data_IF_154290886454
#
_entry.id   IF_154290886454
#
_cell.length_a   1.000
_cell.length_b   1.000
_cell.length_c   1.000
_cell.angle_alpha   90.00
_cell.angle_beta   90.00
_cell.angle_gamma   90.00
#
_symmetry.space_group_name_H-M   'P 1'
#
loop_
_entity.id
_entity.type
_entity.pdbx_description
1 polymer ?
#
# COMPACT_ATOMS: atom_id res chain seq x y z
N UNK A 1 6.28 0.51 15.10
CA UNK A 1 7.22 -1.05 14.25
C UNK A 1 7.33 -2.39 15.20
N UNK A 2 6.83 -3.12 15.77
CA UNK A 2 7.08 -4.39 16.81
C UNK A 2 7.28 -5.35 15.80
N UNK A 3 7.16 -5.54 15.05
CA UNK A 3 7.26 -7.26 14.12
C UNK A 3 7.77 -7.29 13.22
N UNK A 4 7.69 -5.42 12.22
CA UNK A 4 8.62 -5.38 11.05
C UNK A 4 9.30 -4.01 10.83
N UNK A 5 9.81 -4.05 10.73
CA UNK A 5 10.51 -2.60 10.13
C UNK A 5 10.19 -1.71 9.37
N UNK A 6 9.17 -0.61 9.52
CA UNK A 6 8.59 0.42 9.17
C UNK A 6 9.12 1.59 8.93
N UNK A 7 8.99 2.46 8.09
CA UNK A 7 9.65 4.03 7.69
C UNK A 7 8.24 4.73 7.65
N UNK A 8 9.01 5.51 8.69
CA UNK A 8 7.28 6.71 8.98
C UNK A 8 8.26 7.95 8.64
N UNK A 9 7.69 8.28 7.26
CA UNK A 9 7.93 10.04 6.86
C UNK A 9 7.10 11.10 7.68
N UNK A 10 5.64 10.31 7.34
CA UNK A 10 4.73 11.52 8.05
C UNK A 10 5.14 12.48 10.07
N UNK A 11 3.99 12.97 10.08
CA UNK A 11 4.69 13.22 11.22
C UNK A 11 4.07 12.34 12.64
N UNK A 12 2.90 11.69 11.85
CA UNK A 12 2.49 10.53 13.17
C UNK A 12 3.34 9.27 12.75
N UNK A 13 3.89 8.66 14.10
CA UNK A 13 4.93 7.58 14.65
C UNK A 13 5.91 8.20 13.98
N UNK A 14 6.71 9.10 13.26
CA UNK A 14 7.72 9.71 12.80
C UNK A 14 8.64 8.77 13.29
N UNK A 15 9.77 8.28 12.50
CA UNK A 15 11.22 7.80 12.78
C UNK A 15 12.07 7.79 11.57
N UNK A 16 11.56 8.43 10.58
CA UNK A 16 12.50 8.72 9.46
C UNK A 16 12.04 9.74 8.51
N UNK A 17 13.27 10.83 8.45
CA UNK A 17 13.21 11.76 7.98
C UNK A 17 13.40 11.73 6.59
N UNK A 18 12.47 12.79 5.74
CA UNK A 18 12.31 13.22 4.57
C UNK A 18 13.73 13.43 4.44
N UNK A 19 14.24 12.98 2.56
CA UNK A 19 15.27 13.67 2.28
C UNK A 19 15.39 14.91 1.83
N UNK A 20 16.38 16.15 2.10
CA UNK A 20 16.15 17.67 2.13
C UNK A 20 15.82 18.04 0.64
N UNK A 21 15.59 17.45 -0.28
CA UNK A 21 14.84 17.94 -1.23
C UNK A 21 13.37 17.80 -1.29
N UNK A 22 12.55 17.13 -1.00
CA UNK A 22 11.35 16.70 -0.69
C UNK A 22 10.39 17.91 0.81
N UNK A 23 10.06 19.27 0.17
CA UNK A 23 9.65 20.33 1.24
C UNK A 23 8.23 19.51 1.69
N UNK A 24 7.79 19.99 2.96
CA UNK A 24 7.12 19.30 3.56
C UNK A 24 5.58 19.78 3.16
N UNK A 25 5.36 20.69 1.92
CA UNK A 25 4.27 21.40 1.52
C UNK A 25 4.18 20.44 0.11
N UNK A 26 5.15 19.65 -0.49
CA UNK A 26 4.76 19.01 -1.83
C UNK A 26 4.13 17.57 -1.86
N UNK A 27 3.37 17.32 -0.53
CA UNK A 27 3.14 16.06 -0.22
C UNK A 27 1.92 15.41 -1.44
N UNK A 28 1.29 16.48 -1.95
CA UNK A 28 0.09 15.65 -2.48
C UNK A 28 0.45 15.49 -4.22
N UNK A 29 1.45 15.68 -4.91
CA UNK A 29 2.38 15.08 -6.31
C UNK A 29 3.41 15.45 -6.27
N UNK A 30 4.11 14.70 -5.70
CA UNK A 30 5.64 15.38 -5.44
C UNK A 30 6.50 13.70 -6.61
N UNK A 31 7.01 14.21 -7.83
CA UNK A 31 7.14 13.40 -7.74
C UNK A 31 8.63 12.18 -7.02
N UNK A 32 9.42 13.20 -6.08
CA UNK A 32 10.35 12.79 -4.93
C UNK A 32 9.75 11.62 -4.28
N UNK A 33 8.20 12.22 -4.25
CA UNK A 33 7.83 11.19 -3.07
C UNK A 33 7.59 10.49 -3.78
N UNK A 34 6.96 10.07 -5.13
CA UNK A 34 6.86 8.45 -5.77
C UNK A 34 8.23 7.87 -5.75
N UNK A 35 8.96 8.58 -5.76
CA UNK A 35 10.17 7.68 -6.20
C UNK A 35 11.14 7.50 -4.46
N UNK A 36 10.32 7.84 -3.33
CA UNK A 36 10.55 6.96 -2.06
C UNK A 36 9.94 6.43 -2.23
N UNK A 37 8.58 5.82 -2.22
CA UNK A 37 7.58 5.00 -2.42
C UNK A 37 7.70 3.75 -2.84
N UNK A 38 8.05 4.01 -4.14
CA UNK A 38 8.47 2.99 -5.10
C UNK A 38 9.75 1.95 -4.82
N UNK A 39 10.58 2.70 -3.72
CA UNK A 39 11.81 1.53 -3.05
C UNK A 39 11.17 0.86 -1.96
N UNK A 40 10.33 0.82 -1.64
CA UNK A 40 9.19 0.45 -0.63
C UNK A 40 8.40 -0.65 -1.27
N UNK A 41 8.49 -2.06 -0.79
CA UNK A 41 7.61 -3.26 -1.20
C UNK A 41 6.18 -3.15 -0.67
N UNK A 42 6.22 -2.65 0.33
CA UNK A 42 5.07 -2.34 0.73
C UNK A 42 4.58 -0.60 1.37
N UNK A 43 3.42 -0.47 1.37
CA UNK A 43 3.01 1.03 1.51
C UNK A 43 1.73 0.81 2.57
N UNK A 44 1.67 1.43 4.11
CA UNK A 44 0.84 1.40 4.99
C UNK A 44 -0.21 2.60 4.03
N UNK A 45 -1.45 1.98 3.88
CA UNK A 45 -2.66 2.42 2.96
C UNK A 45 -3.62 2.45 3.77
N UNK A 46 -3.59 3.32 4.88
CA UNK A 46 -5.28 3.41 6.09
C UNK A 46 -5.66 4.73 5.53
N UNK A 47 -6.90 4.23 5.56
CA UNK A 47 -7.72 5.76 5.06
C UNK A 47 -8.07 6.61 6.88
N UNK A 48 -8.62 7.82 6.79
CA UNK A 48 -8.79 9.06 8.04
C UNK A 48 -10.36 7.77 8.39
N UNK A 49 -10.93 7.52 7.65
CA UNK A 49 -12.20 6.79 8.47
C UNK A 49 -12.72 5.48 7.25
N UNK A 50 -13.42 4.84 8.28
CA UNK A 50 -13.97 3.58 7.55
C UNK A 50 -15.22 4.01 6.81
N UNK A 51 -15.66 3.83 5.86
CA UNK A 51 -16.53 4.61 5.22
C UNK A 51 -16.74 3.84 3.70
N UNK A 52 -18.07 3.08 3.30
CA UNK A 52 -18.32 2.84 2.17
C UNK A 52 -18.09 4.17 1.56
N UNK A 53 -17.43 3.11 0.13
CA UNK A 53 -16.70 3.85 -0.88
C UNK A 53 -15.94 4.93 -0.57
N UNK A 54 -15.25 5.31 -0.01
CA UNK A 54 -14.23 6.21 1.11
C UNK A 54 -12.76 5.82 0.57
N UNK A 55 -12.31 5.82 -0.32
CA UNK A 55 -10.76 4.88 -1.37
C UNK A 55 -10.63 6.27 -2.19
N UNK A 56 -9.32 6.68 -1.51
CA UNK A 56 -8.44 8.19 -1.66
C UNK A 56 -7.19 7.70 -2.84
N UNK A 57 -6.52 8.91 -2.82
CA UNK A 57 -5.39 8.25 -2.90
C UNK A 57 -4.19 7.57 -2.22
N UNK A 58 -4.50 7.50 -1.22
CA UNK A 58 -3.52 6.20 -0.28
C UNK A 58 -3.57 4.62 -0.92
N UNK A 59 -4.72 4.27 -1.72
CA UNK A 59 -4.85 3.45 -2.15
C UNK A 59 -3.96 3.10 -3.56
N UNK A 60 -4.38 4.11 -4.22
CA UNK A 60 -4.59 4.08 -5.63
C UNK A 60 -2.79 4.54 -5.91
N UNK A 61 -1.87 5.50 -5.11
CA UNK A 61 -0.52 6.05 -5.09
C UNK A 61 0.33 4.77 -5.09
N UNK A 62 0.39 3.58 -3.94
CA UNK A 62 1.63 2.69 -4.33
C UNK A 62 1.33 1.59 -5.09
N UNK A 63 -0.38 1.66 -5.20
CA UNK A 63 -0.82 0.43 -6.80
C UNK A 63 -0.03 0.68 -8.05
N UNK A 64 0.21 2.02 -8.37
CA UNK A 64 0.74 2.58 -9.29
C UNK A 64 2.47 2.79 -9.53
N UNK A 65 2.93 2.86 -8.16
CA UNK A 65 3.98 2.83 -8.09
C UNK A 65 5.23 1.10 -7.99
N UNK A 66 3.98 0.42 -7.85
CA UNK A 66 4.85 -0.88 -7.95
C UNK A 66 5.35 -1.25 -6.25
N UNK A 67 4.30 -1.07 -5.62
CA UNK A 67 4.43 -1.15 -3.99
C UNK A 67 3.06 -1.36 -3.89
N UNK A 68 2.73 -2.78 -3.19
CA UNK A 68 1.64 -3.56 -2.50
C UNK A 68 1.34 -2.66 -1.26
N UNK A 69 -0.40 -2.05 -1.84
CA UNK A 69 -0.93 -1.80 -0.41
C UNK A 69 -1.65 -2.67 0.75
N UNK A 70 -1.24 -2.02 1.82
CA UNK A 70 -1.38 -2.63 3.00
C UNK A 70 -2.97 -1.97 3.61
N UNK A 71 -3.97 -2.79 3.51
CA UNK A 71 -5.20 -1.21 3.33
C UNK A 71 -5.95 -1.46 4.51
N UNK A 72 -6.39 -0.45 5.25
CA UNK A 72 -7.65 -0.47 5.42
C UNK A 72 -8.74 0.85 5.03
N UNK A 73 -9.71 0.89 5.50
CA UNK A 73 -10.73 2.02 4.86
C UNK A 73 -12.05 2.17 4.51
N UNK A 74 -12.90 2.08 3.56
CA UNK A 74 -13.65 1.10 2.78
C UNK A 74 -14.05 0.33 3.03
N UNK A 75 -15.63 -0.60 3.75
CA UNK A 75 -15.54 -1.75 3.56
C UNK A 75 -15.99 -2.26 2.09
N UNK A 76 -16.41 -1.41 1.42
CA UNK A 76 -16.86 -2.23 -0.17
C UNK A 76 -15.56 -2.26 -1.03
N UNK A 77 -14.32 -1.60 -0.48
CA UNK A 77 -12.72 -1.75 -1.15
C UNK A 77 -12.88 -2.91 -2.03
N UNK A 78 -13.66 -4.51 -2.00
CA UNK A 78 -13.09 -5.61 -2.70
C UNK A 78 -13.96 -5.41 -4.07
N UNK A 79 -14.93 -4.37 -4.30
CA UNK A 79 -15.76 -4.56 -5.61
C UNK A 79 -14.70 -3.29 -6.61
N UNK A 80 -14.19 -2.42 -5.81
CA UNK A 80 -13.16 -1.64 -6.93
C UNK A 80 -11.76 -2.00 -6.93
N UNK A 81 -11.34 -3.10 -5.87
CA UNK A 81 -9.32 -3.61 -6.54
C UNK A 81 -9.88 -3.92 -7.87
N UNK A 82 -8.69 -3.55 -8.93
CA UNK A 82 -8.18 -4.49 -10.11
C UNK A 82 -8.17 -5.70 -9.82
N UNK A 83 -7.88 -6.80 -9.08
CA UNK A 83 -7.52 -7.90 -8.93
C UNK A 83 -7.96 -8.21 -7.48
N UNK A 84 -9.16 -9.67 -7.15
CA UNK A 84 -8.60 -10.07 -5.57
C UNK A 84 -7.54 -9.96 -4.80
N UNK A 85 -6.65 -10.14 -5.68
CA UNK A 85 -4.79 -10.41 -5.31
C UNK A 85 -4.01 -8.62 -5.83
N UNK A 86 -4.58 -7.67 -5.46
CA UNK A 86 -3.85 -6.42 -5.29
C UNK A 86 -3.45 -5.90 -4.57
N UNK A 87 -4.21 -6.41 -3.45
CA UNK A 87 -4.18 -5.02 -2.01
C UNK A 87 -3.53 -6.18 -1.13
N UNK A 88 -3.43 -6.25 0.10
CA UNK A 88 -3.25 -6.71 1.22
C UNK A 88 -4.31 -6.00 2.06
N UNK A 89 -5.41 -6.89 2.89
CA UNK A 89 -6.53 -6.14 3.54
C UNK A 89 -5.96 -6.46 4.63
N UNK A 90 -5.85 -5.40 6.22
CA UNK A 90 -5.72 -5.49 6.87
C UNK A 90 -6.58 -6.47 7.99
N UNK A 91 -8.18 -6.50 7.78
CA UNK A 91 -9.18 -6.74 8.30
C UNK A 91 -9.26 -8.43 7.91
N UNK A 92 -8.12 -8.71 7.32
CA UNK A 92 -8.18 -10.61 6.71
C UNK A 92 -7.72 -10.95 7.57
N UNK A 93 -6.44 -10.55 8.83
CA UNK A 93 -5.78 -10.55 9.47
C UNK A 93 -6.35 -10.58 11.18
N UNK A 94 -5.92 -11.09 11.81
CA UNK A 94 -6.69 -11.91 13.47
C UNK A 94 -5.67 -10.62 13.95
N UNK A 95 -4.34 -10.31 13.63
CA UNK A 95 -3.98 -9.71 14.56
C UNK A 95 -2.62 -8.63 13.74
N UNK A 96 -1.80 -7.25 14.13
CA UNK A 96 -0.60 -6.89 13.64
C UNK A 96 0.07 -7.99 13.66
N UNK A 97 0.66 -8.91 14.36
CA UNK A 97 1.61 -9.72 14.13
C UNK A 97 0.97 -10.71 13.14
N UNK A 98 0.32 -11.30 12.88
CA UNK A 98 -0.01 -12.00 11.69
C UNK A 98 0.15 -11.67 10.30
N UNK A 99 -0.83 -10.10 10.53
CA UNK A 99 0.42 -9.42 9.08
C UNK A 99 1.04 -9.68 8.98
N UNK A 100 2.23 -9.04 9.74
CA UNK A 100 3.04 -9.01 9.95
C UNK A 100 4.29 -10.36 9.35
N UNK A 101 3.77 -11.32 10.02
CA UNK A 101 4.43 -12.94 9.86
C UNK A 101 4.15 -13.06 8.23
N UNK A 102 2.74 -12.41 7.84
CA UNK A 102 2.46 -12.48 6.27
C UNK A 102 3.43 -11.65 5.34
N UNK A 103 3.35 -10.67 5.50
CA UNK A 103 4.37 -9.60 4.81
C UNK A 103 5.84 -10.08 4.79
N UNK A 104 6.49 -10.76 5.98
CA UNK A 104 7.62 -11.35 5.62
C UNK A 104 7.65 -12.58 5.00
N UNK A 105 6.60 -13.56 4.82
CA UNK A 105 6.49 -14.57 4.09
C UNK A 105 6.61 -14.14 2.64
N UNK A 106 5.89 -13.01 2.22
CA UNK A 106 5.78 -12.53 1.06
C UNK A 106 7.53 -11.86 0.88
N UNK A 107 7.90 -11.53 1.29
CA UNK A 107 9.81 -10.46 1.19
C UNK A 107 10.18 -12.08 1.13
N UNK A 108 10.25 -13.29 2.05
CA UNK A 108 10.87 -14.25 1.56
C UNK A 108 10.73 -14.90 0.31
N UNK A 109 9.66 -14.97 -0.34
CA UNK A 109 8.96 -15.90 -1.60
C UNK A 109 8.38 -14.66 -2.51
N UNK A 110 9.80 -14.37 -3.31
CA UNK A 110 9.37 -13.75 -4.67
C UNK A 110 8.32 -13.72 -5.41
N UNK A 111 7.92 -14.70 -5.76
CA UNK A 111 7.04 -15.16 -6.57
C UNK A 111 5.86 -15.04 -6.11
N UNK A 112 5.23 -15.29 -4.89
CA UNK A 112 4.01 -15.04 -4.22
C UNK A 112 3.99 -13.38 -4.19
N UNK A 113 4.86 -12.83 -3.92
CA UNK A 113 4.60 -11.48 -4.08
C UNK A 113 4.97 -10.29 -5.39
N UNK A 114 4.97 -11.32 -6.48
CA UNK A 114 4.85 -11.17 -7.71
C UNK A 114 3.46 -10.93 -8.43
N UNK A 115 2.64 -12.61 -7.57
CA UNK A 115 1.29 -12.34 -8.31
C UNK A 115 0.28 -11.65 -7.56
N UNK A 116 0.97 -10.35 -6.96
CA UNK A 116 -0.03 -8.56 -6.74
C UNK A 116 0.56 -8.29 -7.61
N UNK A 117 1.09 -8.32 -8.89
CA UNK A 117 1.19 -7.48 -9.79
C UNK A 117 0.72 -8.28 -11.21
N UNK A 118 -0.26 -9.27 -10.92
CA UNK A 118 -0.46 -10.50 -11.73
C UNK A 118 -1.30 -9.23 -12.98
N UNK A 119 -2.79 -8.49 -12.27
CA UNK A 119 -3.62 -7.71 -13.25
C UNK A 119 -2.76 -6.70 -14.00
N UNK A 120 -1.83 -6.34 -13.58
CA UNK A 120 -1.16 -5.26 -14.93
C UNK A 120 -0.54 -6.14 -15.96
N UNK A 121 -0.90 -7.43 -15.90
CA UNK A 121 -0.02 -8.42 -17.11
C UNK A 121 -1.50 -8.52 -17.85
N UNK A 122 -2.28 -8.45 -17.46
CA UNK A 122 -3.65 -9.19 -18.18
C UNK A 122 -4.69 -7.06 -18.43
N UNK A 123 -4.86 -6.68 -20.23
CA UNK A 123 -5.24 -5.76 -20.53
C UNK A 123 -5.94 -5.54 -19.92
N UNK A 124 -6.73 -4.25 -19.86
CA UNK A 124 -8.55 -4.12 -20.02
C UNK A 124 -9.14 -4.84 -20.11
N UNK A 125 -9.56 -5.95 -19.66
CA UNK A 125 -10.87 -6.26 -20.05
C UNK A 125 -12.28 -5.46 -20.67
N UNK A 126 -12.39 -4.76 -21.61
CA UNK A 126 -13.44 -4.14 -21.48
C UNK A 126 -14.94 -4.58 -21.10
N UNK A 127 -16.09 -3.99 -20.51
CA UNK A 127 -17.22 -4.11 -19.53
C UNK A 127 -18.48 -4.64 -21.13
N UNK A 128 -18.05 -6.07 -21.51
CA UNK A 128 -18.97 -6.32 -22.90
C UNK A 128 -20.54 -5.52 -22.18
#
# INVERSE_FOLDING_TARGET
MKYIPVDSYGRCLHNKDLPHRIRKQDFMDDKELYKILAKYRFTISIENAICDDYITEKLWRPLSLGSVPVYRGSPSIRDWLPANNSVILIDDFKSAKELAEYLQYLLQNEGEYEKYFEFRKVGLKTRD
#
